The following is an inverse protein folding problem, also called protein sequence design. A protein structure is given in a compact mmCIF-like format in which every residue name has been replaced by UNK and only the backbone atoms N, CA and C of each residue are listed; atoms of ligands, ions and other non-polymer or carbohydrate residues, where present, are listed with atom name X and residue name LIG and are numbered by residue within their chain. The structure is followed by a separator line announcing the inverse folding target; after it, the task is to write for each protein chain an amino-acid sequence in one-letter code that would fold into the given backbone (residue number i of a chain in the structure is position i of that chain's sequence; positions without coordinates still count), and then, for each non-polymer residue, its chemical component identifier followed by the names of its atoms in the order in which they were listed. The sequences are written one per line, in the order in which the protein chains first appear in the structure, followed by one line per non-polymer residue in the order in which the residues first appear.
data_IF_399487062250
#
_entry.id   IF_399487062250
#
_cell.length_a   1.000
_cell.length_b   1.000
_cell.length_c   1.000
_cell.angle_alpha   90.00
_cell.angle_beta   90.00
_cell.angle_gamma   90.00
#
_symmetry.space_group_name_H-M   'P 1'
#
loop_
_entity.id
_entity.type
_entity.pdbx_description
1 polymer ?
#
# COMPACT_ATOMS: atom_id res chain seq x y z
N UNK A 1 -16.47 13.88 -9.29
CA UNK A 1 -17.03 13.85 -7.70
C UNK A 1 -17.58 13.26 -6.97
N UNK A 2 -16.84 12.56 -6.28
CA UNK A 2 -17.81 11.31 -5.28
C UNK A 2 -18.62 11.95 -4.57
N UNK A 3 -19.84 11.50 -4.35
CA UNK A 3 -21.08 12.26 -3.28
C UNK A 3 -21.10 11.72 -2.28
N UNK A 4 -20.31 11.54 -1.81
CA UNK A 4 -20.05 11.00 -0.36
C UNK A 4 -19.10 12.00 0.10
N UNK A 5 -19.99 12.79 1.93
CA UNK A 5 -19.02 13.66 2.37
C UNK A 5 -17.70 13.59 3.24
N UNK A 6 -16.85 14.40 3.23
CA UNK A 6 -15.45 14.52 3.51
C UNK A 6 -15.25 13.50 4.83
N UNK A 7 -14.49 12.90 4.89
CA UNK A 7 -13.70 12.40 6.41
C UNK A 7 -15.25 11.71 6.72
N UNK A 8 -15.67 10.42 5.98
CA UNK A 8 -17.11 9.97 6.46
C UNK A 8 -17.16 8.42 6.17
N UNK A 9 -16.15 7.64 5.34
CA UNK A 9 -15.92 6.80 5.58
C UNK A 9 -14.69 6.01 6.10
N UNK A 10 -14.71 4.93 6.96
CA UNK A 10 -13.80 4.51 7.56
C UNK A 10 -12.80 3.08 6.68
N UNK A 11 -13.73 2.47 5.61
CA UNK A 11 -13.15 1.73 4.39
C UNK A 11 -13.74 1.93 3.03
N UNK A 12 -12.26 2.10 2.44
CA UNK A 12 -12.51 2.22 0.85
C UNK A 12 -12.21 0.70 0.05
N UNK A 13 -12.81 0.17 -0.38
CA UNK A 13 -12.77 -1.21 -1.19
C UNK A 13 -12.83 -0.97 -2.90
N UNK A 14 -11.43 -1.24 -3.55
CA UNK A 14 -11.75 -1.58 -4.94
C UNK A 14 -10.95 -2.93 -5.62
N UNK A 15 -11.41 -3.46 -6.84
CA UNK A 15 -10.96 -4.70 -7.52
C UNK A 15 -11.26 -4.36 -8.45
N UNK A 16 -9.88 -4.32 -9.33
CA UNK A 16 -9.93 -4.14 -11.05
C UNK A 16 -10.46 -3.20 -11.37
N UNK A 17 -11.07 -2.21 -11.26
CA UNK A 17 -11.70 -0.65 -11.48
C UNK A 17 -11.35 -0.02 -11.72
N UNK A 18 -9.92 0.53 -11.10
CA UNK A 18 -9.03 2.04 -11.22
C UNK A 18 -8.72 1.73 -12.23
N UNK A 19 -7.94 1.28 -13.04
CA UNK A 19 -7.20 1.17 -14.15
C UNK A 19 -8.03 1.55 -15.51
N UNK A 20 -9.06 1.29 -15.39
CA UNK A 20 -10.10 1.77 -16.27
C UNK A 20 -10.63 3.89 -16.34
N UNK A 21 -10.05 3.65 -15.46
CA UNK A 21 -10.56 5.45 -14.91
C UNK A 21 -9.38 6.46 -15.90
N UNK A 22 -10.02 7.39 -16.85
CA UNK A 22 -8.91 7.98 -16.94
C UNK A 22 -8.04 8.84 -16.10
N UNK A 23 -8.63 9.60 -15.30
CA UNK A 23 -7.53 10.42 -14.24
C UNK A 23 -7.82 9.69 -12.76
N UNK A 24 -6.67 8.06 -12.82
CA UNK A 24 -6.40 7.95 -11.66
C UNK A 24 -5.84 8.70 -10.47
N UNK A 25 -5.19 9.53 -10.40
CA UNK A 25 -4.61 10.71 -9.44
C UNK A 25 -6.07 11.33 -8.87
N UNK A 26 -6.96 11.58 -9.54
CA UNK A 26 -8.37 12.60 -9.14
C UNK A 26 -8.90 11.38 -8.14
N UNK A 27 -9.07 10.28 -8.67
CA UNK A 27 -9.64 8.94 -8.09
C UNK A 27 -9.82 8.73 -6.72
N UNK A 28 -7.69 8.74 -6.66
CA UNK A 28 -7.30 8.27 -5.31
C UNK A 28 -7.37 9.73 -4.18
N UNK A 29 -7.57 10.66 -5.03
CA UNK A 29 -7.52 11.98 -4.30
C UNK A 29 -9.17 11.98 -3.91
N UNK A 30 -9.77 11.81 -4.53
CA UNK A 30 -11.01 11.59 -3.43
C UNK A 30 -11.55 10.37 -2.76
N UNK A 31 -10.95 8.94 -2.80
CA UNK A 31 -10.77 8.07 -1.83
C UNK A 31 -9.79 9.01 -0.45
N UNK A 32 -8.81 9.23 -0.62
CA UNK A 32 -8.18 10.20 0.52
C UNK A 32 -9.16 10.94 1.34
N UNK A 33 -9.62 12.06 0.32
CA UNK A 33 -10.52 13.23 1.03
C UNK A 33 -11.96 12.51 2.04
N UNK A 34 -12.89 11.16 1.25
CA UNK A 34 -13.94 10.79 1.60
C UNK A 34 -13.57 9.77 3.16
N UNK A 35 -12.21 9.28 3.13
CA UNK A 35 -11.63 8.48 4.34
C UNK A 35 -11.61 9.32 5.56
N UNK A 36 -11.91 8.62 6.50
CA UNK A 36 -11.86 9.70 7.96
C UNK A 36 -10.28 9.11 8.00
N UNK A 37 -9.73 10.16 8.83
CA UNK A 37 -8.44 9.65 9.56
C UNK A 37 -8.45 8.38 10.83
N UNK A 38 -7.00 7.53 10.14
CA UNK A 38 -7.54 6.29 10.17
C UNK A 38 -8.15 5.38 9.44
N UNK A 39 -8.96 5.76 8.69
CA UNK A 39 -9.16 5.05 7.38
C UNK A 39 -8.13 4.44 6.45
N UNK A 40 -8.83 3.54 6.03
CA UNK A 40 -8.22 2.58 4.49
C UNK A 40 -8.96 2.72 3.43
N UNK A 41 -8.03 2.59 2.49
CA UNK A 41 -8.48 2.13 1.54
C UNK A 41 -7.72 1.04 1.21
N UNK A 42 -8.71 -0.65 0.76
CA UNK A 42 -8.37 -1.84 0.51
C UNK A 42 -8.42 -2.19 -0.86
N UNK A 43 -7.48 -2.39 -1.96
CA UNK A 43 -7.76 -2.51 -3.16
C UNK A 43 -6.59 -3.28 -3.95
N UNK A 44 -7.08 -3.94 -5.21
CA UNK A 44 -6.34 -4.64 -5.93
C UNK A 44 -6.32 -4.03 -7.40
N UNK A 45 -5.16 -4.29 -7.73
CA UNK A 45 -5.48 -4.26 -9.55
C UNK A 45 -4.23 -4.49 -10.05
N UNK A 46 -3.72 -4.17 -11.51
CA UNK A 46 -3.16 -4.16 -12.63
C UNK A 46 -1.83 -3.49 -12.35
N UNK A 47 -0.30 -3.61 -12.21
CA UNK A 47 0.68 -2.69 -12.40
C UNK A 47 1.85 -3.58 -13.12
N UNK A 48 2.14 -2.16 -14.31
CA UNK A 48 3.50 -2.51 -15.26
C UNK A 48 4.90 -1.98 -14.51
N UNK A 49 6.37 -2.76 -14.86
CA UNK A 49 7.42 -2.69 -14.81
C UNK A 49 7.91 -1.54 -15.21
N UNK A 50 7.23 -1.46 -15.92
CA UNK A 50 7.07 0.13 -17.18
C UNK A 50 6.38 1.01 -17.56
N UNK A 51 6.46 2.39 -17.71
CA UNK A 51 5.29 2.83 -18.25
C UNK A 51 4.83 2.59 -19.69
N UNK A 52 3.29 2.48 -19.84
CA UNK A 52 2.49 1.99 -21.26
C UNK A 52 3.07 2.85 -22.57
N UNK A 53 3.63 2.78 -23.45
CA UNK A 53 3.53 3.64 -24.85
C UNK A 53 2.46 4.14 -25.10
N UNK A 54 2.65 5.04 -25.34
CA UNK A 54 1.09 6.41 -25.51
C UNK A 54 0.31 5.82 -26.41
N UNK A 55 1.07 5.38 -27.36
CA UNK A 55 0.36 4.32 -28.48
C UNK A 55 -0.60 3.27 -28.23
N UNK A 56 -0.39 2.39 -27.17
CA UNK A 56 -0.80 1.61 -26.21
C UNK A 56 -2.68 2.23 -25.54
N UNK A 57 -1.91 3.10 -25.14
CA UNK A 57 -2.85 3.77 -23.55
C UNK A 57 -4.71 4.39 -24.21
N UNK A 58 -4.75 3.76 -25.55
CA UNK A 58 -6.23 3.76 -26.04
C UNK A 58 -6.66 2.24 -27.32
N UNK A 59 -5.91 1.61 -26.61
CA UNK A 59 -5.82 0.28 -27.32
C UNK A 59 -7.33 -0.30 -26.73
N UNK A 60 -8.13 -0.58 -27.37
CA UNK A 60 -9.80 -1.06 -26.92
C UNK A 60 -9.58 -3.23 -26.37
N UNK A 61 -8.44 -3.57 -26.68
CA UNK A 61 -8.02 -4.66 -26.55
C UNK A 61 -7.33 -4.75 -24.91
N UNK A 62 -6.36 -3.68 -25.11
CA UNK A 62 -5.08 -3.68 -24.26
C UNK A 62 -5.92 -2.82 -22.69
N UNK A 63 -7.07 -1.98 -23.20
CA UNK A 63 -7.95 -1.42 -21.83
C UNK A 63 -8.69 -2.68 -21.34
N UNK A 64 -9.56 -3.37 -22.28
CA UNK A 64 -10.80 -4.66 -21.53
C UNK A 64 -9.57 -5.71 -20.47
N UNK A 65 -8.33 -6.29 -21.18
CA UNK A 65 -7.55 -6.63 -20.22
C UNK A 65 -6.73 -5.98 -19.51
N UNK A 66 -7.24 -4.76 -19.14
CA UNK A 66 -6.80 -4.02 -17.74
C UNK A 66 -5.34 -3.89 -17.92
N UNK A 67 -4.67 -3.95 -19.16
CA UNK A 67 -3.14 -3.87 -19.36
C UNK A 67 -2.34 -2.22 -19.59
N UNK A 68 -2.95 -1.76 -20.63
CA UNK A 68 -3.08 -0.27 -21.01
C UNK A 68 -3.71 0.82 -19.74
N UNK A 69 -4.35 0.14 -19.38
CA UNK A 69 -4.51 1.23 -18.08
C UNK A 69 -3.77 1.39 -17.05
N UNK A 70 -2.72 -0.07 -17.02
CA UNK A 70 -1.69 -0.17 -15.73
C UNK A 70 -0.96 0.89 -15.74
N UNK A 71 -0.82 1.19 -13.77
CA UNK A 71 0.41 2.53 -13.73
C UNK A 71 1.48 1.70 -14.02
N UNK A 72 2.33 2.12 -13.89
CA UNK A 72 3.73 1.95 -13.77
C UNK A 72 4.02 2.27 -12.00
N UNK A 73 4.92 0.94 -11.63
CA UNK A 73 4.71 1.13 -9.80
C UNK A 73 5.23 2.10 -9.26
N UNK A 74 6.02 2.81 -9.51
CA UNK A 74 6.64 3.97 -9.41
C UNK A 74 6.13 5.11 -9.02
N UNK A 75 5.51 5.40 -10.87
CA UNK A 75 4.35 6.65 -10.58
C UNK A 75 3.23 6.40 -9.78
N UNK A 76 2.81 5.08 -9.88
CA UNK A 76 1.72 4.85 -8.76
C UNK A 76 2.30 5.07 -7.01
N UNK A 77 3.46 4.93 -6.97
CA UNK A 77 3.44 5.43 -5.45
C UNK A 77 3.83 6.61 -5.17
N UNK A 78 4.60 7.78 -5.61
CA UNK A 78 4.37 9.14 -6.33
C UNK A 78 3.16 9.78 -5.91
N UNK A 79 2.30 8.82 -6.77
CA UNK A 79 0.65 9.76 -6.84
C UNK A 79 0.14 9.61 -5.87
N UNK A 80 0.14 8.22 -4.79
CA UNK A 80 -0.01 8.11 -3.62
C UNK A 80 1.01 8.60 -2.50
N UNK A 81 1.91 9.06 -2.63
CA UNK A 81 2.64 11.00 -1.74
C UNK A 81 2.09 11.47 -1.87
N UNK A 82 2.38 12.02 -2.78
CA UNK A 82 1.50 13.55 -3.40
C UNK A 82 -0.16 14.02 -3.04
N UNK A 83 -0.96 13.04 -2.91
CA UNK A 83 -1.82 12.92 -1.99
C UNK A 83 -2.03 12.88 -0.85
N UNK A 84 -1.34 12.35 -0.14
CA UNK A 84 -1.33 11.99 1.31
C UNK A 84 -1.23 10.80 1.88
N UNK A 85 -1.00 9.60 0.84
CA UNK A 85 -0.89 8.37 1.32
C UNK A 85 0.69 7.77 1.59
N UNK A 86 1.49 8.05 2.76
CA UNK A 86 2.30 8.09 2.96
C UNK A 86 3.22 6.90 2.46
N UNK A 87 2.35 5.99 3.28
CA UNK A 87 3.72 4.27 3.18
C UNK A 87 2.05 3.29 2.62
N UNK A 88 2.88 3.37 1.23
CA UNK A 88 2.14 2.31 0.57
C UNK A 88 2.22 0.55 1.16
N UNK A 89 1.56 -0.11 1.64
CA UNK A 89 1.70 -1.34 2.03
C UNK A 89 1.41 -2.49 0.94
N UNK A 90 2.07 -3.17 0.62
CA UNK A 90 1.75 -4.35 -0.45
C UNK A 90 1.18 -5.60 0.50
N UNK A 91 0.48 -6.11 0.24
CA UNK A 91 -1.01 -7.10 1.07
C UNK A 91 -0.48 -8.15 0.29
N UNK A 92 -0.35 -8.26 -1.09
CA UNK A 92 0.02 -9.73 -2.11
C UNK A 92 0.23 -9.16 -3.26
N UNK A 93 1.34 -10.06 -4.08
CA UNK A 93 1.79 -9.51 -5.21
C UNK A 93 1.70 -10.64 -6.09
N UNK A 94 1.53 -10.77 -7.70
CA UNK A 94 1.67 -11.93 -8.67
C UNK A 94 1.96 -11.56 -9.64
N UNK A 95 2.58 -12.09 -10.54
CA UNK A 95 2.81 -11.91 -12.19
C UNK A 95 1.99 -12.22 -12.93
N UNK A 96 1.46 -11.53 -13.72
CA UNK A 96 0.41 -11.64 -14.37
C UNK A 96 1.33 -12.18 -15.94
N UNK A 97 0.25 -13.45 -16.69
CA UNK A 97 0.93 -14.01 -17.59
C UNK A 97 0.04 -13.83 -18.76
N UNK A 98 0.74 -13.16 -19.93
CA UNK A 98 -0.18 -12.74 -20.88
C UNK A 98 -0.07 -14.33 -22.28
N UNK A 99 -0.96 -14.75 -22.08
CA UNK A 99 -1.19 -16.30 -23.20
C UNK A 99 -1.66 -16.00 -24.27
N UNK A 100 -1.68 -14.59 -24.92
CA UNK A 100 -1.67 -14.08 -26.48
C UNK A 100 -0.73 -13.75 -27.00
N UNK A 101 -0.12 -13.76 -28.06
CA UNK A 101 0.82 -14.08 -28.72
C UNK A 101 1.22 -12.48 -29.11
N UNK A 102 -0.09 -12.00 -29.61
CA UNK A 102 -0.26 -10.60 -30.39
C UNK A 102 -0.17 -9.77 -29.02
N UNK A 103 -0.94 -9.49 -28.22
CA UNK A 103 -0.76 -9.01 -26.90
C UNK A 103 0.63 -8.43 -26.25
N UNK A 104 1.31 -10.40 -26.31
CA UNK A 104 2.96 -10.39 -25.85
C UNK A 104 3.98 -9.27 -26.32
N UNK A 105 3.65 -9.49 -27.57
CA UNK A 105 4.99 -9.25 -28.46
C UNK A 105 3.93 -7.56 -28.79
N UNK A 106 3.14 -6.89 -28.66
CA UNK A 106 3.08 -5.50 -28.60
C UNK A 106 3.67 -5.10 -27.07
N UNK A 107 3.62 -6.07 -25.75
CA UNK A 107 4.21 -5.15 -24.49
C UNK A 107 5.51 -5.85 -24.24
N UNK A 108 6.09 -6.36 -25.86
CA UNK A 108 7.41 -7.26 -25.24
C UNK A 108 8.33 -5.99 -24.11
N UNK A 109 8.66 -6.80 -23.28
CA UNK A 109 9.70 -5.89 -22.23
C UNK A 109 9.32 -5.46 -20.91
N UNK A 110 7.71 -5.42 -20.93
CA UNK A 110 7.12 -5.24 -20.03
C UNK A 110 5.94 -5.69 -19.18
N UNK A 111 6.31 -6.44 -17.93
CA UNK A 111 6.15 -7.37 -17.09
C UNK A 111 4.82 -6.38 -16.13
N UNK A 112 3.86 -7.06 -16.14
CA UNK A 112 2.59 -6.73 -15.22
C UNK A 112 2.27 -7.60 -14.07
N UNK A 113 1.72 -6.71 -13.09
CA UNK A 113 1.70 -7.75 -11.58
C UNK A 113 -0.26 -7.23 -10.98
N UNK A 114 -0.52 -8.27 -10.70
CA UNK A 114 -1.95 -8.10 -9.98
C UNK A 114 -1.27 -7.88 -8.32
N UNK A 115 -1.52 -6.72 -7.40
CA UNK A 115 -1.29 -6.24 -6.50
C UNK A 115 -2.62 -6.01 -5.66
N UNK A 116 -2.68 -6.18 -4.42
CA UNK A 116 -3.11 -5.95 -3.69
C UNK A 116 -2.40 -5.03 -2.79
N UNK A 117 -3.10 -3.60 -2.48
CA UNK A 117 -2.49 -2.68 -1.26
C UNK A 117 -3.70 -2.29 -0.52
N UNK A 118 -2.57 -1.78 0.87
CA UNK A 118 -3.25 -1.21 1.67
C UNK A 118 -2.73 0.75 2.01
N UNK A 119 -3.91 1.07 1.82
CA UNK A 119 -3.27 2.86 1.79
C UNK A 119 -4.03 3.53 2.97
N UNK A 120 -3.52 3.87 4.24
CA UNK A 120 -3.88 4.26 5.60
C UNK A 120 -4.46 5.85 5.34
N UNK A 121 -5.04 6.65 5.28
CA UNK A 121 -5.12 8.37 5.59
C UNK A 121 -4.61 8.39 7.28
N UNK A 122 -2.93 8.81 7.47
CA UNK A 122 -2.76 8.93 8.43
C UNK A 122 -0.94 9.81 8.40
N UNK A 123 -1.18 10.64 9.43
CA UNK A 123 0.03 11.21 9.36
C UNK A 123 1.20 10.13 9.78
N UNK A 124 2.20 10.11 8.95
CA UNK A 124 3.17 9.33 8.80
C UNK A 124 4.21 9.80 8.31
N UNK A 125 5.46 9.09 8.75
CA UNK A 125 7.14 9.15 8.40
C UNK A 125 6.89 8.93 7.02
N UNK A 126 8.21 9.62 6.55
CA UNK A 126 8.24 9.32 4.70
C UNK A 126 9.32 7.68 5.01
N UNK A 127 9.79 7.65 6.38
CA UNK A 127 10.83 6.48 5.84
C UNK A 127 10.34 5.80 7.54
N UNK A 128 10.50 4.32 7.10
CA UNK A 128 10.55 3.35 8.93
C UNK A 128 12.04 4.20 9.81
N UNK A 129 11.39 4.68 10.79
CA UNK A 129 11.48 5.05 11.84
C UNK A 129 11.58 4.55 12.96
N UNK A 130 12.89 4.12 14.14
CA UNK A 130 12.70 3.08 14.78
C UNK A 130 13.01 4.22 16.54
N UNK A 131 12.00 3.99 17.54
CA UNK A 131 11.63 4.70 18.61
C UNK A 131 11.98 3.43 19.57
N UNK A 132 12.09 2.27 19.53
CA UNK A 132 11.90 1.16 20.47
C UNK A 132 10.44 0.50 20.65
N UNK A 133 9.82 0.87 19.60
CA UNK A 133 8.62 0.49 19.74
C UNK A 133 8.39 -1.10 19.67
N UNK A 134 6.83 -1.78 19.96
CA UNK A 134 6.90 -3.14 19.74
C UNK A 134 5.50 -2.99 19.85
N UNK A 135 5.04 -4.18 19.42
CA UNK A 135 3.19 -4.82 19.10
C UNK A 135 3.30 -6.62 20.29
N UNK A 136 2.12 -6.33 20.53
CA UNK A 136 2.01 -7.89 20.38
C UNK A 136 0.34 -8.28 20.34
N UNK A 137 0.20 -8.80 19.29
CA UNK A 137 -1.58 -9.16 18.42
C UNK A 137 -2.04 -10.16 19.72
N UNK A 138 -2.86 -9.59 19.79
CA UNK A 138 -4.26 -10.69 20.78
C UNK A 138 -5.03 -11.56 20.50
N UNK A 139 -5.01 -11.82 19.23
CA UNK A 139 -5.59 -13.02 18.15
C UNK A 139 -7.07 -13.19 18.18
N UNK A 140 -7.79 -11.70 18.28
CA UNK A 140 -9.40 -11.04 18.24
C UNK A 140 -9.37 -11.17 16.96
N UNK A 141 -8.76 -11.00 15.89
CA UNK A 141 -9.49 -10.33 14.59
C UNK A 141 -9.87 -11.88 14.30
N UNK A 142 -11.43 -11.55 13.79
CA UNK A 142 -12.13 -12.76 13.26
C UNK A 142 -11.49 -13.85 12.11
N UNK A 143 -11.77 -14.88 12.15
CA UNK A 143 -11.01 -16.03 11.48
C UNK A 143 -9.52 -16.09 11.49
N UNK A 144 -8.80 -15.15 12.23
CA UNK A 144 -7.51 -14.85 12.51
C UNK A 144 -6.70 -15.08 13.83
N UNK A 145 -7.17 -15.97 14.87
CA UNK A 145 -6.77 -16.41 15.87
C UNK A 145 -5.44 -17.01 16.17
N UNK A 146 -4.40 -17.15 15.24
CA UNK A 146 -3.47 -17.92 15.02
C UNK A 146 -2.43 -16.96 15.14
N UNK A 147 -2.65 -15.59 13.74
CA UNK A 147 -2.03 -14.75 13.27
C UNK A 147 -2.74 -14.36 12.48
N UNK A 148 -1.98 -12.93 12.07
CA UNK A 148 -2.60 -11.89 10.81
C UNK A 148 -1.59 -11.34 10.78
N UNK A 149 -2.06 -11.32 9.43
CA UNK A 149 -0.53 -10.22 8.18
C UNK A 149 -1.47 -8.45 8.02
N UNK A 150 -0.89 -7.99 8.42
CA UNK A 150 -1.02 -6.24 7.72
C UNK A 150 -0.67 -6.46 6.28
N UNK A 151 0.46 -6.83 6.05
CA UNK A 151 1.09 -6.66 4.76
C UNK A 151 1.93 -7.77 4.32
N UNK A 152 2.90 -8.06 3.28
CA UNK A 152 3.78 -9.06 3.09
C UNK A 152 4.67 -9.20 3.61
N UNK A 153 5.26 -8.37 4.32
CA UNK A 153 6.15 -8.20 5.62
C UNK A 153 6.11 -8.24 6.98
N UNK A 154 4.53 -8.11 7.49
CA UNK A 154 4.23 -7.95 8.42
C UNK A 154 3.56 -8.59 8.89
N UNK A 155 3.94 -10.07 9.43
CA UNK A 155 2.75 -11.31 10.09
C UNK A 155 3.16 -10.90 11.93
N UNK A 156 1.80 -11.14 12.45
CA UNK A 156 2.05 -10.81 13.85
C UNK A 156 1.33 -12.03 14.02
N UNK A 157 2.08 -13.05 15.10
CA UNK A 157 1.78 -14.41 15.70
C UNK A 157 1.20 -14.01 17.05
N UNK A 158 0.27 -14.85 17.44
CA UNK A 158 -0.50 -14.48 18.95
C UNK A 158 0.37 -14.37 19.80
N UNK A 159 0.04 -13.16 20.80
CA UNK A 159 1.24 -13.61 22.06
C UNK A 159 2.49 -13.30 21.38
N UNK A 160 3.05 -13.21 20.35
CA UNK A 160 4.51 -12.75 20.42
C UNK A 160 4.82 -11.69 20.20
N UNK A 161 5.49 -10.91 20.86
CA UNK A 161 6.10 -9.58 20.84
C UNK A 161 6.97 -9.42 19.57
N UNK A 162 6.62 -8.24 18.65
CA UNK A 162 7.25 -8.05 17.52
C UNK A 162 7.49 -6.86 17.90
N UNK A 163 8.58 -6.52 17.03
CA UNK A 163 9.69 -5.03 16.79
C UNK A 163 8.82 -4.48 15.53
N UNK A 164 8.37 -3.10 15.43
CA UNK A 164 8.14 -2.57 14.48
C UNK A 164 8.71 -1.26 13.76
N UNK A 165 8.41 -0.47 13.05
CA UNK A 165 8.55 1.03 13.00
C UNK A 165 7.88 1.83 13.15
N UNK A 166 7.58 3.06 13.22
CA UNK A 166 7.16 4.35 13.94
C UNK A 166 5.33 3.99 13.23
N UNK A 167 5.60 3.74 11.61
CA UNK A 167 4.11 3.55 10.77
C UNK A 167 4.00 2.24 11.00
N UNK A 168 4.74 1.40 11.18
CA UNK A 168 3.51 0.21 11.49
C UNK A 168 2.59 0.17 12.86
N UNK A 169 3.68 0.82 13.90
CA UNK A 169 2.74 0.90 15.12
C UNK A 169 1.81 2.00 14.95
N UNK A 170 1.79 2.98 14.28
CA UNK A 170 0.90 3.71 14.10
C UNK A 170 -0.50 3.13 13.32
N UNK A 171 -0.05 2.48 12.05
CA UNK A 171 -1.25 1.68 11.06
C UNK A 171 -2.27 0.95 12.36
N UNK A 172 -1.42 0.09 13.16
CA UNK A 172 -2.30 -0.30 14.14
C UNK A 172 -2.77 -0.13 14.98
N UNK A 173 -1.98 1.36 15.64
CA UNK A 173 -2.55 1.95 17.14
C UNK A 173 -3.60 3.45 16.73
N UNK A 174 -3.63 3.80 15.47
CA UNK A 174 -4.64 5.00 15.14
C UNK A 174 -6.00 4.67 14.42
N UNK A 175 -5.93 3.36 14.26
CA UNK A 175 -6.94 2.53 13.30
C UNK A 175 -7.91 1.84 13.95
N UNK A 176 -9.06 0.82 13.21
CA UNK A 176 -9.65 -0.13 13.66
C UNK A 176 -9.13 -1.31 13.93
N UNK A 177 -7.69 -1.74 14.17
CA UNK A 177 -6.78 -2.53 14.52
C UNK A 177 -6.48 -2.30 16.34
N UNK A 178 -6.66 -1.14 16.84
CA UNK A 178 -5.83 -1.04 18.32
C UNK A 178 -6.54 -1.96 18.87
N UNK A 179 -7.56 -2.04 19.35
CA UNK A 179 -8.22 -3.40 20.08
C UNK A 179 -7.98 -5.07 20.12
N UNK A 180 -6.91 -4.52 18.78
CA UNK A 180 -6.57 -6.43 18.64
C UNK A 180 -4.95 -6.15 19.17
N UNK A 181 -4.44 -5.03 19.20
CA UNK A 181 -2.90 -5.48 19.70
C UNK A 181 -2.65 -4.38 21.05
N UNK A 182 -1.36 -5.08 21.92
CA UNK A 182 -0.75 -4.31 22.79
C UNK A 182 0.41 -3.79 22.46
N UNK A 183 0.94 -2.70 22.60
CA UNK A 183 1.65 -1.56 22.28
C UNK A 183 2.32 -1.31 23.44
N UNK A 184 3.75 -1.41 22.79
CA UNK A 184 4.36 -1.37 23.88
C UNK A 184 5.86 0.00 23.29
N UNK A 185 6.20 0.57 24.02
CA UNK A 185 7.34 1.76 24.19
C UNK A 185 6.44 3.63 23.90
N UNK A 186 7.41 4.62 24.10
CA UNK A 186 6.59 5.70 24.34
C UNK A 186 7.32 6.70 23.57
N UNK A 187 7.70 6.64 22.57
CA UNK A 187 8.09 7.28 21.53
C UNK A 187 9.00 8.68 21.94
N UNK A 188 9.95 8.36 23.09
CA UNK A 188 10.75 9.61 23.66
C UNK A 188 12.36 9.80 23.03
N UNK A 189 12.15 8.37 22.50
CA UNK A 189 13.92 8.64 21.84
C UNK A 189 13.94 7.77 20.49
N UNK A 190 14.32 8.23 19.43
CA UNK A 190 14.60 8.58 18.18
C UNK A 190 16.19 7.77 17.89
N UNK A 191 15.57 6.37 17.59
CA UNK A 191 17.09 5.32 17.38
C UNK A 191 17.91 5.49 15.72
N UNK A 192 16.79 6.07 15.24
CA UNK A 192 17.33 6.22 13.51
C UNK A 192 16.62 5.19 12.10
N UNK A 193 17.00 4.98 11.53
CA UNK A 193 16.30 4.35 10.54
C UNK A 193 15.83 2.67 11.53
N UNK A 194 14.72 2.34 11.03
CA UNK A 194 14.57 1.18 11.79
C UNK A 194 15.13 -0.15 10.88
N UNK A 195 15.84 -1.16 11.43
CA UNK A 195 16.95 -1.92 10.95
C UNK A 195 15.61 -2.67 9.65
N UNK A 196 16.51 -2.93 8.59
CA UNK A 196 15.75 -4.02 7.91
C UNK A 196 14.52 -3.98 7.36
N UNK A 197 14.36 -2.23 7.49
CA UNK A 197 13.07 -1.63 7.08
C UNK A 197 13.43 -0.01 6.26
N UNK A 198 12.93 0.42 5.20
CA UNK A 198 13.78 2.32 4.74
C UNK A 198 14.70 2.03 4.27
N UNK A 199 15.05 3.30 4.16
CA UNK A 199 16.66 3.39 3.43
C UNK A 199 17.99 3.34 4.34
N UNK A 200 18.96 2.77 4.02
CA UNK A 200 20.01 3.28 4.66
C UNK A 200 20.82 4.32 5.17
N UNK A 201 21.76 4.61 6.15
CA UNK A 201 22.17 5.77 6.11
C UNK A 201 23.19 6.09 5.16
N UNK A 202 23.30 7.02 4.26
CA UNK A 202 23.87 7.47 2.93
C UNK A 202 25.23 7.60 3.82
N UNK A 203 25.70 8.00 5.31
CA UNK A 203 27.01 8.30 5.66
C UNK A 203 27.50 6.98 6.55
N UNK A 204 27.10 5.83 6.36
CA UNK A 204 27.53 4.90 7.42
C UNK A 204 28.89 4.20 7.02
N UNK A 205 29.51 4.61 6.22
CA UNK A 205 30.64 4.02 5.74
C UNK A 205 31.91 5.54 5.40
N UNK A 206 31.71 6.71 5.86
CA UNK A 206 32.37 7.41 5.71
C UNK A 206 32.92 7.51 7.28
N UNK A 207 34.30 6.91 6.99
CA UNK A 207 35.37 7.32 7.74
C UNK A 207 36.00 8.81 8.37
#
# INVERSE_FOLDING_TARGET
TILIPDNSQDIVISNCVINLCHDKKKVFSQVHRVLKNGGEMYFSDVYSSKRIPEEFKNDKVLLGECLSGALYWNDFMTICREIGFTDVRTVKSSRITINNDEISEKLKGIEFYSVTYRLFKLELENDCEDYGQSVVYNGTIENNSEYWDLDNHHRFTTGVEKRVCGNTWNMLHETRFRDHFKFIGDFKEHKGIFPGCGKDNPYKNIE
#
